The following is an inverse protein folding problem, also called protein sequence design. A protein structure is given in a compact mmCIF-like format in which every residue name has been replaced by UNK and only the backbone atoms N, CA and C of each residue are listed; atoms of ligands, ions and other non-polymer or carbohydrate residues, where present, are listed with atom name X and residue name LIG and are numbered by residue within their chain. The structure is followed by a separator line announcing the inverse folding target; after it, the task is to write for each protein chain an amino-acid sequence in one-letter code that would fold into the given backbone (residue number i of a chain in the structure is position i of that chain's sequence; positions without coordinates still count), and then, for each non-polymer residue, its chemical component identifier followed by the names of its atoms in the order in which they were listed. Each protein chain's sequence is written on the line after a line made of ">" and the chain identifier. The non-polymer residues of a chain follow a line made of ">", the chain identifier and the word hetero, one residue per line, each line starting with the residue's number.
data_IF_995827214668
#
_entry.id   IF_995827214668
#
_cell.length_a   1.000
_cell.length_b   1.000
_cell.length_c   1.000
_cell.angle_alpha   90.00
_cell.angle_beta   90.00
_cell.angle_gamma   90.00
#
_symmetry.space_group_name_H-M   'P 1'
#
loop_
_entity.id
_entity.type
_entity.pdbx_description
1 polymer ?
#
# COMPACT_ATOMS: atom_id res chain seq x y z
N UNK A 1 24.10 -8.18 -6.69
CA UNK A 1 23.03 -7.97 -5.84
C UNK A 1 21.54 -7.81 -6.52
N UNK A 2 21.39 -9.11 -6.78
CA UNK A 2 19.80 -8.98 -7.41
C UNK A 2 19.28 -8.45 -6.37
N UNK A 3 18.12 -7.38 -7.62
CA UNK A 3 16.82 -6.91 -6.76
C UNK A 3 16.02 -7.31 -5.67
N UNK A 4 16.09 -6.97 -4.78
CA UNK A 4 14.88 -7.87 -3.68
C UNK A 4 13.30 -8.03 -4.58
N UNK A 5 13.47 -7.31 -5.86
CA UNK A 5 11.83 -7.77 -6.75
C UNK A 5 11.80 -9.05 -7.11
N UNK A 6 13.14 -9.26 -7.46
CA UNK A 6 12.81 -10.49 -8.47
C UNK A 6 12.73 -11.73 -7.25
N UNK A 7 12.33 -11.41 -5.87
CA UNK A 7 11.83 -12.78 -5.34
C UNK A 7 10.23 -12.81 -5.21
N UNK A 8 9.75 -11.50 -5.51
CA UNK A 8 8.33 -11.33 -5.75
C UNK A 8 8.09 -12.26 -7.18
N UNK A 9 7.05 -13.01 -7.05
CA UNK A 9 6.61 -13.85 -8.27
C UNK A 9 5.81 -13.29 -9.17
N UNK A 10 5.59 -13.35 -10.34
CA UNK A 10 4.50 -12.30 -10.95
C UNK A 10 3.22 -12.23 -10.64
N UNK A 11 2.70 -11.37 -10.58
CA UNK A 11 1.12 -11.05 -10.53
C UNK A 11 0.83 -11.34 -9.19
N UNK A 12 1.96 -10.86 -8.11
CA UNK A 12 2.15 -11.39 -6.28
C UNK A 12 1.19 -10.63 -6.00
N UNK A 13 -0.21 -10.38 -5.41
CA UNK A 13 -1.29 -9.91 -4.78
C UNK A 13 -0.92 -9.09 -3.26
N UNK A 14 -1.06 -8.04 -2.83
CA UNK A 14 -0.82 -7.17 -1.77
C UNK A 14 -2.19 -6.07 -1.61
N UNK A 15 -2.24 -5.57 -0.62
CA UNK A 15 -3.39 -4.67 -0.10
C UNK A 15 -3.00 -2.98 -0.45
N UNK A 16 -3.54 -2.25 -0.67
CA UNK A 16 -2.98 -0.50 -0.76
C UNK A 16 -2.35 -0.41 0.67
N UNK A 17 -2.95 -0.75 1.47
CA UNK A 17 -2.65 -0.31 2.74
C UNK A 17 -3.75 0.29 4.17
N UNK A 18 -4.30 0.51 4.28
CA UNK A 18 -5.54 0.90 5.00
C UNK A 18 -6.56 -0.33 4.96
N UNK A 19 -7.00 -0.99 5.93
CA UNK A 19 -7.77 -2.07 6.58
C UNK A 19 -9.03 -1.63 7.20
N UNK A 20 -10.08 -2.10 6.90
CA UNK A 20 -11.40 -2.28 7.93
C UNK A 20 -11.23 -2.47 9.04
N UNK A 21 -10.73 -3.08 9.34
CA UNK A 21 -10.53 -3.92 11.21
C UNK A 21 -10.49 -2.44 12.40
N UNK A 22 -11.06 -2.89 13.40
CA UNK A 22 -11.15 -1.87 14.82
C UNK A 22 -10.00 -2.30 15.49
N UNK A 23 -9.59 -4.10 15.35
CA UNK A 23 -8.16 -4.10 16.00
C UNK A 23 -6.33 -4.70 15.14
N UNK A 24 -5.67 -4.22 15.95
CA UNK A 24 -4.63 -4.28 15.20
C UNK A 24 -4.12 -5.61 14.95
N UNK A 25 -4.60 -6.36 15.76
CA UNK A 25 -3.85 -8.20 15.66
C UNK A 25 -4.81 -9.00 14.34
N UNK A 26 -6.07 -8.45 14.50
CA UNK A 26 -6.84 -9.52 13.77
C UNK A 26 -7.14 -8.19 11.72
N UNK A 27 -6.32 -7.12 12.10
CA UNK A 27 -6.18 -6.80 10.28
C UNK A 27 -4.63 -7.24 10.15
N UNK A 28 -3.68 -7.10 10.81
CA UNK A 28 -2.25 -7.81 11.04
C UNK A 28 -2.53 -9.21 10.62
N UNK A 29 -3.45 -10.18 10.87
CA UNK A 29 -3.07 -11.65 10.68
C UNK A 29 -3.82 -11.68 9.14
N UNK A 30 -5.02 -10.52 9.19
CA UNK A 30 -5.40 -10.87 7.62
C UNK A 30 -4.57 -10.17 6.73
N UNK A 31 -3.99 -9.03 6.66
CA UNK A 31 -2.58 -8.75 5.55
C UNK A 31 -1.73 -9.73 5.33
N UNK A 32 -1.24 -10.43 6.40
CA UNK A 32 0.07 -11.76 6.73
C UNK A 32 -0.62 -12.72 5.82
N UNK A 33 -1.93 -13.08 6.08
CA UNK A 33 -2.47 -14.99 5.56
C UNK A 33 -3.06 -14.56 4.35
N UNK A 34 -4.08 -13.21 4.01
CA UNK A 34 -4.55 -12.93 2.95
C UNK A 34 -4.03 -12.82 1.48
N UNK A 35 -2.93 -12.03 1.67
CA UNK A 35 -2.00 -11.41 0.47
C UNK A 35 -0.46 -12.51 0.42
N UNK A 36 -0.11 -12.29 -0.73
CA UNK A 36 1.31 -13.33 -1.29
C UNK A 36 2.10 -12.53 -1.29
N UNK A 37 2.01 -10.84 -0.84
CA UNK A 37 2.84 -9.77 -0.20
C UNK A 37 2.67 -9.62 0.61
N UNK A 38 2.97 -9.52 2.34
CA UNK A 38 2.27 -8.82 3.50
C UNK A 38 2.39 -7.22 3.36
N UNK A 39 1.65 -6.56 4.25
CA UNK A 39 2.13 -5.60 4.36
C UNK A 39 1.72 -4.98 5.89
N UNK A 40 2.18 -3.92 6.37
CA UNK A 40 1.74 -3.68 8.04
C UNK A 40 0.56 -2.44 7.51
N UNK A 41 -0.65 -2.76 8.28
CA UNK A 41 -1.91 -1.98 7.93
C UNK A 41 -1.91 -1.13 8.57
N UNK A 42 -2.92 0.25 8.16
CA UNK A 42 -3.24 0.92 8.44
C UNK A 42 -4.92 0.74 9.01
N UNK A 43 -5.41 1.53 10.09
CA UNK A 43 -6.39 1.33 10.65
C UNK A 43 -7.07 2.61 10.91
N UNK A 44 -7.72 3.33 9.97
CA UNK A 44 -8.33 4.60 10.13
C UNK A 44 -9.72 4.68 10.81
N UNK A 45 -10.47 3.40 11.03
CA UNK A 45 -11.40 3.48 12.25
C UNK A 45 -10.99 3.49 13.54
N UNK A 46 -9.91 3.01 13.97
CA UNK A 46 -9.60 2.95 15.37
C UNK A 46 -8.46 4.17 15.78
N UNK A 47 -7.64 4.74 14.81
CA UNK A 47 -6.61 5.37 15.27
C UNK A 47 -6.55 6.75 13.98
N UNK A 48 -7.69 7.09 13.39
CA UNK A 48 -7.67 8.29 12.60
C UNK A 48 -7.02 7.58 10.92
N UNK A 49 -7.53 8.65 10.33
CA UNK A 49 -6.64 8.66 9.28
C UNK A 49 -5.26 8.60 8.34
N UNK A 50 -4.94 8.52 7.17
CA UNK A 50 -3.42 8.11 7.33
C UNK A 50 -2.81 9.41 7.63
N UNK A 51 -3.08 11.22 7.63
CA UNK A 51 -2.71 11.69 7.80
C UNK A 51 -2.50 12.14 9.94
N UNK A 52 -3.26 11.39 10.66
CA UNK A 52 -3.97 11.68 11.84
C UNK A 52 -2.50 10.25 12.13
N UNK A 53 -2.41 9.22 12.04
CA UNK A 53 -1.52 8.54 11.92
C UNK A 53 0.09 9.02 12.37
N UNK A 54 0.18 9.96 11.29
CA UNK A 54 1.37 10.29 11.63
C UNK A 54 1.82 11.74 11.88
N UNK A 55 0.48 12.53 12.00
CA UNK A 55 0.63 14.28 12.50
C UNK A 55 -0.36 14.40 13.62
N UNK A 56 -0.74 13.15 13.84
CA UNK A 56 -1.67 13.44 15.42
C UNK A 56 -3.17 13.90 15.19
N UNK A 57 -4.24 13.44 15.96
CA UNK A 57 -4.89 14.31 15.75
C UNK A 57 -5.58 15.43 15.37
N UNK A 58 -4.24 16.77 16.02
CA UNK A 58 -4.74 18.06 15.89
C UNK A 58 -3.29 18.80 15.41
N UNK A 59 -3.50 18.56 13.91
CA UNK A 59 -1.96 19.01 13.20
C UNK A 59 -2.32 20.62 13.19
N UNK A 60 -2.91 21.43 13.60
CA UNK A 60 -3.39 22.67 13.02
C UNK A 60 -2.58 23.54 14.32
N UNK A 61 -1.63 23.20 15.12
CA UNK A 61 -1.18 24.10 16.52
C UNK A 61 0.28 24.42 15.60
N UNK A 62 0.18 25.83 15.63
CA UNK A 62 1.27 27.03 14.71
C UNK A 62 2.56 25.84 15.36
N UNK A 63 3.20 25.50 14.77
CA UNK A 63 4.44 25.00 14.39
C UNK A 63 4.56 23.33 14.24
N UNK A 64 4.38 22.90 13.48
CA UNK A 64 4.81 21.23 12.74
C UNK A 64 5.92 21.06 14.25
N UNK A 65 5.72 20.32 14.97
CA UNK A 65 6.92 19.53 15.57
C UNK A 65 6.31 17.78 15.54
N UNK A 66 7.24 17.26 14.83
CA UNK A 66 6.98 15.76 15.06
C UNK A 66 7.21 15.20 16.43
N UNK A 67 5.91 14.94 16.77
CA UNK A 67 5.84 13.87 17.72
C UNK A 67 7.06 12.42 17.76
N UNK A 68 8.09 12.66 18.43
CA UNK A 68 9.31 11.66 18.20
C UNK A 68 9.22 10.83 18.51
N UNK A 69 7.92 10.20 19.28
CA UNK A 69 7.72 8.95 20.34
C UNK A 69 6.13 8.29 19.47
N UNK A 70 5.53 9.13 18.12
CA UNK A 70 4.58 8.43 17.64
C UNK A 70 4.79 8.38 15.95
N UNK A 71 6.62 7.32 16.14
CA UNK A 71 6.71 7.46 14.34
C UNK A 71 6.27 5.96 14.25
N UNK A 72 5.75 5.25 14.94
CA UNK A 72 5.33 4.01 14.31
C UNK A 72 3.81 3.56 13.79
N UNK A 73 3.35 3.18 13.31
CA UNK A 73 1.66 2.92 12.81
C UNK A 73 1.44 1.86 13.88
N UNK A 74 0.21 2.12 13.88
CA UNK A 74 -0.16 1.43 15.05
C UNK A 74 -0.81 0.15 15.50
N UNK A 75 -0.29 -0.41 13.92
CA UNK A 75 -0.32 -2.10 13.93
C UNK A 75 1.11 -2.44 13.58
N UNK A 76 2.20 -1.73 14.21
CA UNK A 76 3.34 -2.26 13.95
C UNK A 76 4.33 -3.43 14.91
N UNK A 77 3.98 -3.45 16.13
CA UNK A 77 4.22 -4.65 17.29
C UNK A 77 3.67 -5.78 16.71
N UNK A 78 2.09 -6.08 15.97
CA UNK A 78 1.87 -6.94 16.04
C UNK A 78 2.11 -7.02 14.25
N UNK A 79 2.22 -6.29 13.90
CA UNK A 79 3.06 -6.75 12.38
C UNK A 79 4.23 -7.47 12.55
N UNK A 80 5.28 -7.21 13.51
CA UNK A 80 6.39 -7.47 14.00
C UNK A 80 6.31 -8.86 14.25
N UNK A 81 5.75 -9.06 15.74
CA UNK A 81 5.07 -10.32 15.45
C UNK A 81 4.60 -11.52 14.80
N UNK A 82 3.91 -11.11 14.07
CA UNK A 82 3.41 -11.98 13.31
C UNK A 82 4.11 -12.12 12.17
N UNK A 83 4.90 -11.32 11.51
CA UNK A 83 6.17 -11.97 10.29
C UNK A 83 6.77 -13.02 10.87
N UNK A 84 7.12 -12.75 12.28
CA UNK A 84 8.20 -13.60 12.77
C UNK A 84 7.72 -15.00 13.07
N UNK A 85 6.33 -15.46 13.51
CA UNK A 85 5.64 -16.25 13.58
C UNK A 85 5.41 -16.83 12.20
N UNK A 86 4.90 -15.98 11.43
CA UNK A 86 4.40 -16.80 10.24
C UNK A 86 5.26 -15.95 9.02
N UNK A 87 6.88 -16.43 8.80
CA UNK A 87 7.34 -15.48 7.81
C UNK A 87 6.84 -15.61 6.28
N UNK A 88 6.83 -14.54 5.51
CA UNK A 88 6.57 -15.02 4.31
C UNK A 88 7.07 -15.95 3.57
N UNK A 89 7.03 -16.64 2.34
CA UNK A 89 7.86 -17.64 2.10
C UNK A 89 8.34 -16.35 0.87
N UNK A 90 8.37 -15.51 0.86
CA UNK A 90 8.78 -14.54 -0.75
C UNK A 90 9.75 -14.18 0.23
N UNK A 91 10.34 -13.66 1.29
CA UNK A 91 10.95 -13.33 2.13
C UNK A 91 11.13 -11.48 2.30
N UNK A 92 9.84 -11.02 1.40
CA UNK A 92 9.73 -9.62 1.46
C UNK A 92 8.56 -9.23 2.40
N UNK A 93 8.62 -7.86 2.58
CA UNK A 93 7.54 -7.54 3.00
C UNK A 93 7.23 -6.05 2.76
N UNK A 94 6.26 -5.60 2.82
CA UNK A 94 5.54 -3.81 2.09
C UNK A 94 5.33 -3.31 3.62
N UNK A 95 5.86 -2.12 3.30
CA UNK A 95 5.18 -0.91 4.44
C UNK A 95 4.69 -0.14 3.95
N UNK A 96 3.56 0.50 4.24
CA UNK A 96 3.08 1.99 3.76
C UNK A 96 3.18 2.79 4.52
N UNK A 97 3.66 4.32 3.61
CA UNK A 97 4.02 5.54 4.75
C UNK A 97 2.95 6.89 4.05
N UNK A 98 2.65 7.28 4.89
CA UNK A 98 1.93 8.92 3.85
C UNK A 98 3.00 9.61 3.38
N UNK A 99 2.83 9.97 2.05
CA UNK A 99 4.09 10.84 1.42
C UNK A 99 3.97 12.26 2.15
N UNK A 100 5.30 12.85 1.72
CA UNK A 100 5.88 13.95 2.49
C UNK A 100 5.04 15.26 1.65
N UNK A 101 4.21 15.11 0.78
CA UNK A 101 3.70 15.97 -0.08
C UNK A 101 2.08 15.92 0.45
N UNK A 102 1.62 14.52 0.67
CA UNK A 102 0.23 14.95 1.04
C UNK A 102 0.14 15.43 3.01
N UNK A 103 1.49 14.79 3.28
CA UNK A 103 1.46 15.56 4.67
C UNK A 103 1.37 16.76 4.67
N UNK A 104 2.41 18.11 3.54
CA UNK A 104 2.49 18.80 3.80
C UNK A 104 1.08 20.19 3.08
N UNK A 105 0.52 19.39 2.38
CA UNK A 105 -0.74 20.02 1.84
C UNK A 105 -1.76 19.73 3.08
N UNK A 106 -1.82 18.47 3.84
CA UNK A 106 -2.45 18.03 5.22
C UNK A 106 -2.61 19.61 6.15
N UNK A 107 -1.22 19.56 6.14
CA UNK A 107 -0.50 21.13 7.50
C UNK A 107 -0.93 22.51 6.46
N UNK A 108 -0.70 22.11 5.14
CA UNK A 108 -1.04 24.12 4.32
C UNK A 108 -2.69 24.23 4.64
N UNK A 109 -3.65 23.62 4.38
CA UNK A 109 -4.89 22.82 4.78
C UNK A 109 -5.87 23.64 5.79
N UNK A 110 -4.97 23.29 7.02
CA UNK A 110 -4.91 23.40 8.52
C UNK A 110 -4.19 24.71 9.08
N UNK A 111 -3.29 24.89 8.65
CA UNK A 111 -2.78 26.32 9.00
C UNK A 111 -2.98 28.11 8.72
N UNK A 112 -3.31 28.71 9.15
CA UNK A 112 -4.08 30.13 9.23
C UNK A 112 -3.00 30.93 8.47
N UNK A 113 -2.12 30.36 8.33
CA UNK A 113 -0.54 31.14 7.73
C UNK A 113 -0.26 30.29 6.17
N UNK A 114 0.07 30.84 5.60
CA UNK A 114 0.36 30.21 4.14
C UNK A 114 1.66 29.37 4.50
N UNK A 115 2.02 28.26 4.53
CA UNK A 115 3.41 27.95 3.94
C UNK A 115 3.67 28.44 2.68
N UNK A 116 4.80 29.77 3.16
CA UNK A 116 5.59 30.16 1.92
C UNK A 116 6.41 29.49 0.95
N UNK A 117 7.13 28.00 1.17
CA UNK A 117 7.68 27.22 0.99
C UNK A 117 7.40 25.59 1.46
N UNK A 118 6.32 25.24 0.07
CA UNK A 118 5.62 23.91 0.31
C UNK A 118 6.95 23.10 0.28
N UNK A 119 7.79 23.28 -1.04
CA UNK A 119 9.07 22.32 -1.32
C UNK A 119 9.57 22.02 0.37
N UNK A 120 10.29 22.68 0.68
CA UNK A 120 11.00 22.73 1.77
C UNK A 120 10.19 22.14 3.14
N UNK A 121 8.92 22.10 3.29
CA UNK A 121 8.13 21.45 4.46
C UNK A 121 8.20 20.08 4.25
N UNK A 122 8.13 20.02 2.71
CA UNK A 122 7.84 18.63 2.20
C UNK A 122 9.18 17.64 2.18
N UNK A 123 10.05 18.60 2.09
CA UNK A 123 11.69 17.59 2.36
C UNK A 123 11.76 17.75 3.71
N UNK A 124 11.17 18.62 4.33
CA UNK A 124 11.79 18.27 6.04
C UNK A 124 10.50 16.98 6.47
N UNK A 125 9.20 17.11 6.10
CA UNK A 125 8.88 15.62 6.74
C UNK A 125 9.28 14.38 6.10
N UNK A 126 10.06 15.16 4.83
CA UNK A 126 10.22 13.42 4.06
C UNK A 126 11.56 13.37 5.30
N UNK A 127 12.47 13.92 5.77
CA UNK A 127 13.69 13.48 6.47
C UNK A 127 13.32 12.74 7.40
N UNK A 128 12.09 13.13 8.29
CA UNK A 128 12.10 12.98 9.23
C UNK A 128 10.78 11.75 9.04
N UNK A 129 10.16 11.28 8.58
CA UNK A 129 9.70 10.12 7.58
C UNK A 129 10.54 9.09 7.36
N UNK A 130 11.90 9.45 6.79
CA UNK A 130 13.14 8.55 6.72
C UNK A 130 13.64 8.16 7.65
N UNK A 131 13.73 8.87 9.06
CA UNK A 131 14.16 8.14 9.76
C UNK A 131 13.58 7.30 10.26
N UNK A 132 12.04 7.11 10.85
CA UNK A 132 10.85 6.50 11.28
C UNK A 132 10.91 5.18 9.99
N UNK A 133 11.01 5.62 8.82
CA UNK A 133 11.21 4.01 7.69
C UNK A 133 12.54 3.16 7.71
N UNK A 134 13.76 3.91 8.46
CA UNK A 134 14.82 3.24 8.37
C UNK A 134 15.14 2.33 9.95
N UNK A 135 14.33 2.68 10.59
CA UNK A 135 14.41 2.07 11.97
C UNK A 135 13.49 0.85 11.60
N UNK A 136 12.61 1.16 11.01
CA UNK A 136 10.96 0.19 10.44
C UNK A 136 11.91 -1.23 9.64
N UNK A 137 12.71 -0.48 8.94
CA UNK A 137 13.32 -1.36 7.71
C UNK A 137 14.77 -2.18 8.66
N UNK A 138 15.03 -1.59 9.26
CA UNK A 138 16.24 -2.54 9.78
C UNK A 138 15.66 -3.04 11.12
N UNK A 139 14.56 -3.29 11.48
CA UNK A 139 13.75 -4.30 12.45
C UNK A 139 13.38 -5.14 11.94
N UNK A 140 12.93 -4.94 10.54
CA UNK A 140 12.76 -6.15 9.34
C UNK A 140 13.43 -6.82 8.84
N UNK A 141 14.95 -6.54 8.59
CA UNK A 141 16.45 -7.07 8.24
C UNK A 141 16.66 -7.67 9.50
N UNK A 142 16.71 -7.45 10.61
CA UNK A 142 17.53 -8.01 11.54
C UNK A 142 16.31 -9.45 11.52
N UNK A 143 15.42 -9.67 11.13
CA UNK A 143 14.37 -10.49 11.29
C UNK A 143 14.36 -11.68 9.92
N UNK A 144 15.26 -10.96 9.36
CA UNK A 144 15.91 -11.78 8.07
C UNK A 144 14.18 -11.19 6.48
N UNK A 145 14.02 -10.18 6.73
CA UNK A 145 13.10 -9.56 5.79
C UNK A 145 13.26 -8.47 4.73
N UNK A 146 13.30 -8.19 3.76
CA UNK A 146 13.26 -7.67 2.91
C UNK A 146 12.27 -6.37 2.93
N UNK A 147 12.15 -5.15 2.63
CA UNK A 147 10.93 -4.32 3.17
C UNK A 147 11.34 -3.46 1.80
N UNK A 148 9.77 -3.45 0.98
CA UNK A 148 9.43 -2.48 -0.04
C UNK A 148 8.40 -1.51 0.84
N UNK A 149 9.30 -0.61 0.47
CA UNK A 149 8.55 1.02 1.12
C UNK A 149 7.66 1.24 0.07
N UNK A 150 6.05 1.72 0.36
CA UNK A 150 5.42 2.51 -0.31
C UNK A 150 4.99 3.30 -0.18
N UNK A 151 5.35 4.42 -0.76
CA UNK A 151 4.58 6.25 -0.27
C UNK A 151 3.39 6.34 -1.13
N UNK A 152 2.81 6.59 -0.54
CA UNK A 152 1.02 7.08 -0.48
C UNK A 152 0.86 8.50 -1.21
N UNK A 153 0.61 8.76 -2.05
CA UNK A 153 0.80 10.28 -2.53
C UNK A 153 -0.55 10.72 -2.78
N UNK A 154 -1.87 10.67 -2.22
CA UNK A 154 -2.96 10.76 -2.93
C UNK A 154 -2.89 12.64 -2.47
N UNK A 155 -2.57 13.43 -2.13
CA UNK A 155 -1.95 15.01 -2.32
C UNK A 155 -1.23 15.22 -3.15
N UNK A 156 -0.68 14.08 -4.00
CA UNK A 156 0.61 14.52 -5.00
C UNK A 156 -0.31 15.74 -6.15
N UNK A 157 -1.38 15.54 -6.74
CA UNK A 157 -2.06 16.71 -7.74
C UNK A 157 -2.32 17.99 -7.33
N UNK A 158 -2.65 18.23 -5.69
CA UNK A 158 -3.06 19.30 -5.20
C UNK A 158 -1.14 20.21 -5.27
N UNK A 159 0.07 19.22 -4.63
CA UNK A 159 1.23 19.84 -4.31
C UNK A 159 1.41 19.80 -5.51
N UNK A 160 1.50 19.93 -6.90
CA UNK A 160 1.46 20.48 -8.50
C UNK A 160 1.06 21.74 -8.36
N UNK A 161 0.41 22.61 -7.68
CA UNK A 161 0.28 23.53 -8.10
C UNK A 161 1.27 24.61 -7.23
N UNK A 162 1.86 24.20 -6.43
CA UNK A 162 3.18 24.85 -5.55
C UNK A 162 4.36 24.73 -6.22
N UNK A 163 4.57 24.06 -7.58
CA UNK A 163 5.65 23.93 -8.20
C UNK A 163 6.21 22.72 -8.30
N UNK A 164 7.57 22.61 -8.21
CA UNK A 164 8.26 20.87 -9.07
C UNK A 164 8.80 20.72 -7.60
N UNK A 165 8.53 19.69 -6.98
CA UNK A 165 8.69 18.97 -5.88
C UNK A 165 10.12 18.06 -6.27
N UNK A 166 11.17 18.37 -7.22
CA UNK A 166 12.75 17.92 -7.26
C UNK A 166 12.84 17.61 -5.63
N UNK A 167 13.36 16.11 -5.99
CA UNK A 167 14.32 15.83 -4.57
C UNK A 167 13.48 15.25 -3.89
N UNK A 168 12.01 15.64 -3.17
CA UNK A 168 11.17 15.56 -1.99
C UNK A 168 11.34 14.17 -1.43
N UNK A 169 11.34 12.88 -2.16
CA UNK A 169 11.09 11.55 -2.32
C UNK A 169 12.95 11.12 -1.89
N UNK A 170 13.76 11.51 -1.52
CA UNK A 170 15.55 11.22 -2.04
C UNK A 170 15.48 10.64 -0.62
N UNK A 171 15.32 11.66 0.52
CA UNK A 171 15.58 11.09 1.63
C UNK A 171 14.84 9.44 2.16
N UNK A 172 13.38 9.68 1.68
CA UNK A 172 12.86 7.87 1.79
C UNK A 172 13.49 7.23 1.17
N UNK A 173 13.99 7.11 -0.37
CA UNK A 173 14.29 6.59 -1.31
C UNK A 173 15.69 5.81 -0.52
N UNK A 174 16.54 6.79 0.07
CA UNK A 174 18.06 6.82 0.93
C UNK A 174 17.10 5.36 2.05
N UNK A 175 16.17 5.74 2.58
CA UNK A 175 15.79 4.42 3.54
C UNK A 175 15.63 3.65 3.44
N UNK A 176 14.81 3.04 2.28
CA UNK A 176 14.24 2.13 1.65
C UNK A 176 15.04 1.14 0.60
N UNK A 177 15.46 0.03 1.01
CA UNK A 177 16.43 -1.59 -0.29
C UNK A 177 15.12 -1.06 -0.96
N UNK A 178 14.06 -1.19 -1.48
CA UNK A 178 13.31 -0.75 -2.87
C UNK A 178 11.89 -0.02 -2.21
N UNK A 179 11.83 0.86 -3.11
CA UNK A 179 10.72 1.95 -2.87
C UNK A 179 9.17 2.21 -4.05
N UNK A 180 8.76 2.65 -3.83
CA UNK A 180 7.45 2.72 -5.07
C UNK A 180 6.30 3.96 -3.83
N UNK A 181 5.55 4.70 -5.38
CA UNK A 181 4.67 5.90 -5.03
C UNK A 181 3.50 4.70 -5.41
N UNK A 182 2.43 4.97 -4.51
CA UNK A 182 0.55 5.17 -4.67
C UNK A 182 0.10 5.80 -5.24
N UNK A 183 -0.29 6.61 -5.99
CA UNK A 183 -1.49 7.31 -6.74
C UNK A 183 -2.85 6.88 -6.50
N UNK A 184 -3.65 7.50 -5.76
CA UNK A 184 -4.97 6.89 -5.64
C UNK A 184 -6.25 7.58 -6.28
N UNK A 185 -5.17 8.88 -6.98
CA UNK A 185 -5.69 10.36 -7.53
C UNK A 185 -5.08 10.23 -9.06
N UNK A 186 -5.58 11.34 -9.70
CA UNK A 186 -4.93 11.80 -11.10
C UNK A 186 -3.17 11.35 -10.86
N UNK A 187 -2.92 10.35 -12.05
CA UNK A 187 -1.65 10.07 -11.75
C UNK A 187 -0.51 11.51 -13.00
N UNK A 188 0.37 12.00 -12.36
CA UNK A 188 1.10 12.72 -12.84
C UNK A 188 2.73 12.02 -13.19
N UNK A 189 2.21 11.17 -14.43
CA UNK A 189 3.27 10.37 -15.03
C UNK A 189 4.70 11.17 -14.94
N UNK A 190 4.54 12.41 -15.53
CA UNK A 190 6.10 13.21 -15.50
C UNK A 190 6.78 13.29 -14.32
N UNK A 191 6.07 13.15 -13.29
CA UNK A 191 6.69 12.89 -11.78
C UNK A 191 7.15 11.92 -11.46
N UNK A 192 6.46 10.80 -11.35
CA UNK A 192 7.05 9.14 -11.39
C UNK A 192 7.75 9.23 -12.23
N UNK A 193 7.53 9.68 -13.12
CA UNK A 193 9.00 9.39 -13.96
C UNK A 193 10.45 10.13 -13.59
N UNK A 194 10.25 11.14 -13.21
CA UNK A 194 11.25 12.00 -12.90
C UNK A 194 11.66 11.56 -11.40
N UNK A 195 10.59 10.68 -10.36
CA UNK A 195 11.27 10.64 -9.26
C UNK A 195 11.96 8.54 -9.74
N UNK A 196 11.82 8.13 -10.49
CA UNK A 196 12.32 6.92 -10.63
C UNK A 196 12.03 5.86 -9.69
N UNK A 197 10.79 5.44 -9.06
CA UNK A 197 10.49 4.54 -8.15
C UNK A 197 11.00 3.34 -8.39
N UNK A 198 11.34 2.44 -8.07
CA UNK A 198 11.33 0.64 -8.33
C UNK A 198 9.84 0.22 -8.57
N UNK A 199 8.44 0.72 -7.84
CA UNK A 199 7.45 0.45 -7.83
C UNK A 199 6.28 1.59 -8.35
N UNK A 200 5.60 1.48 -9.08
CA UNK A 200 4.54 2.16 -8.77
C UNK A 200 3.00 1.01 -9.21
N UNK A 201 2.33 1.90 -7.97
CA UNK A 201 0.76 1.59 -8.10
C UNK A 201 -0.08 2.60 -7.99
N UNK A 202 -1.20 2.59 -8.83
CA UNK A 202 -1.87 2.80 -9.03
C UNK A 202 -3.62 2.81 -9.71
N UNK A 203 -4.87 3.41 -9.75
CA UNK A 203 -6.14 2.87 -10.07
C UNK A 203 -6.10 2.63 -11.61
N UNK A 204 -5.59 1.82 -12.22
CA UNK A 204 -5.65 1.51 -13.83
C UNK A 204 -7.31 1.69 -14.21
N UNK A 205 -8.12 1.39 -13.23
CA UNK A 205 -9.79 1.08 -13.70
C UNK A 205 -10.38 2.43 -13.71
N UNK A 206 -10.00 3.86 -13.02
CA UNK A 206 -10.05 4.57 -13.53
C UNK A 206 -9.54 5.69 -13.68
N UNK A 207 -8.48 5.55 -14.02
CA UNK A 207 -6.96 5.96 -14.98
C UNK A 207 -6.90 6.13 -16.22
N UNK A 208 -6.93 4.49 -16.37
CA UNK A 208 -6.58 3.66 -17.44
C UNK A 208 -4.93 3.18 -17.66
N UNK A 209 -4.88 3.32 -19.04
CA UNK A 209 -3.21 3.01 -19.53
C UNK A 209 -3.03 3.98 -20.26
N UNK A 210 -2.96 5.02 -20.73
CA UNK A 210 -2.55 5.81 -21.82
C UNK A 210 -1.59 6.03 -22.54
N UNK A 211 -1.12 7.04 -23.24
CA UNK A 211 0.27 6.67 -23.64
C UNK A 211 1.33 7.64 -22.88
N UNK A 212 1.05 8.24 -21.92
CA UNK A 212 2.15 8.70 -20.73
C UNK A 212 2.47 7.89 -19.88
N UNK A 213 1.22 6.67 -19.06
CA UNK A 213 1.50 5.52 -18.48
C UNK A 213 2.21 4.95 -19.06
N UNK A 214 1.82 4.41 -20.69
CA UNK A 214 2.62 2.74 -21.15
C UNK A 214 4.31 3.25 -21.33
N UNK A 215 4.73 4.61 -21.45
CA UNK A 215 5.77 5.20 -21.82
C UNK A 215 6.79 5.11 -20.57
N UNK A 216 5.92 5.60 -19.56
CA UNK A 216 6.80 5.60 -17.90
C UNK A 216 6.46 3.99 -17.24
N UNK A 217 5.78 3.10 -17.18
CA UNK A 217 5.56 1.69 -16.71
C UNK A 217 6.71 1.23 -17.95
N UNK A 218 6.84 1.30 -18.91
CA UNK A 218 7.95 0.65 -19.59
C UNK A 218 9.44 1.49 -19.51
N UNK A 219 9.78 2.33 -19.09
CA UNK A 219 10.44 2.91 -18.27
C UNK A 219 11.06 2.33 -17.05
N UNK A 220 10.29 2.10 -16.46
CA UNK A 220 9.89 1.47 -14.94
C UNK A 220 10.52 -0.26 -15.46
N UNK A 221 9.59 -0.96 -15.97
CA UNK A 221 10.12 -1.80 -16.45
C UNK A 221 11.38 -2.57 -17.05
N UNK A 222 11.91 -1.10 -17.79
CA UNK A 222 13.23 -1.62 -18.43
C UNK A 222 14.60 -1.45 -17.54
N UNK A 223 14.47 -0.31 -15.99
CA UNK A 223 14.86 -0.52 -15.16
C UNK A 223 14.70 -1.72 -14.07
N UNK A 224 13.93 -2.85 -14.51
CA UNK A 224 13.58 -4.09 -13.46
C UNK A 224 12.37 -3.63 -12.19
N UNK A 225 12.41 -2.21 -12.40
CA UNK A 225 10.47 -2.33 -11.99
C UNK A 225 9.45 -2.91 -11.38
N UNK A 226 8.85 -2.74 -10.85
CA UNK A 226 7.28 -3.62 -10.78
C UNK A 226 5.97 -2.37 -11.11
N UNK A 227 5.47 -2.25 -11.68
CA UNK A 227 3.94 -1.99 -11.31
C UNK A 227 2.97 -2.63 -10.53
N UNK A 228 2.00 -2.70 -9.67
CA UNK A 228 1.08 -2.52 -8.95
C UNK A 228 0.08 -2.52 -9.30
N UNK A 229 -1.27 -3.04 -9.94
CA UNK A 229 -2.29 -2.38 -10.26
C UNK A 229 -3.36 -2.55 -9.57
N UNK A 230 -4.05 -1.37 -9.39
CA UNK A 230 -5.06 -1.39 -8.78
C UNK A 230 -6.55 -1.78 -10.24
N UNK A 231 -6.98 -3.02 -9.76
CA UNK A 231 -7.89 -3.83 -10.53
C UNK A 231 -9.16 -4.37 -10.09
N UNK A 232 -8.90 -4.00 -8.62
CA UNK A 232 -10.32 -4.38 -8.02
C UNK A 232 -10.94 -3.58 -7.32
N UNK A 233 -12.14 -3.36 -7.40
CA UNK A 233 -12.72 -2.24 -6.52
C UNK A 233 -13.03 -2.55 -5.53
N UNK A 234 -12.53 -1.73 -4.43
CA UNK A 234 -12.16 -1.62 -2.74
C UNK A 234 -13.42 -1.48 -1.59
N UNK A 235 -14.30 -0.88 -2.59
CA UNK A 235 -15.66 -0.94 -1.98
C UNK A 235 -16.72 -2.36 -2.42
N UNK A 236 -16.83 -2.18 -3.51
CA UNK A 236 -17.55 -3.48 -4.19
C UNK A 236 -16.53 -4.44 -5.23
N UNK A 237 -16.28 -5.28 -4.49
CA UNK A 237 -15.03 -6.23 -5.54
C UNK A 237 -16.46 -7.32 -6.37
N UNK A 238 -16.40 -7.38 -7.35
CA UNK A 238 -16.77 -7.83 -9.00
C UNK A 238 -16.37 -9.05 -9.26
N UNK A 239 -15.12 -9.57 -8.39
CA UNK A 239 -14.88 -11.30 -8.58
C UNK A 239 -13.25 -11.52 -9.47
N UNK A 240 -13.06 -12.26 -9.64
CA UNK A 240 -12.10 -12.60 -10.09
C UNK A 240 -11.91 -12.65 -11.55
N UNK A 241 -12.43 -13.23 -12.51
CA UNK A 241 -12.48 -13.07 -13.64
C UNK A 241 -12.65 -11.70 -14.64
N UNK A 242 -12.83 -10.80 -13.69
CA UNK A 242 -13.41 -9.42 -14.53
C UNK A 242 -11.85 -8.96 -14.08
N UNK A 243 -11.03 -8.82 -12.77
CA UNK A 243 -9.98 -9.35 -12.48
C UNK A 243 -8.91 -9.32 -13.33
N UNK A 244 -8.91 -10.61 -13.59
CA UNK A 244 -8.26 -10.91 -15.07
C UNK A 244 -8.45 -10.19 -16.33
N UNK A 245 -9.91 -9.66 -16.81
CA UNK A 245 -10.06 -8.80 -18.32
C UNK A 245 -9.02 -7.71 -17.77
N UNK A 246 -8.65 -6.94 -16.71
CA UNK A 246 -8.93 -5.81 -16.85
C UNK A 246 -7.13 -5.84 -16.88
N UNK A 247 -6.60 -6.75 -16.33
CA UNK A 247 -5.12 -7.21 -15.71
C UNK A 247 -4.43 -7.41 -17.42
N UNK A 248 -5.21 -8.25 -18.23
CA UNK A 248 -4.84 -8.46 -19.87
C UNK A 248 -4.87 -7.09 -20.55
N UNK A 249 -5.94 -6.53 -20.29
CA UNK A 249 -6.22 -5.27 -20.65
C UNK A 249 -4.68 -4.12 -20.29
N UNK A 250 -4.61 -4.12 -19.46
CA UNK A 250 -3.72 -3.39 -19.16
C UNK A 250 -2.46 -3.35 -19.77
N UNK A 251 -1.84 -5.07 -19.35
CA UNK A 251 -0.85 -5.59 -19.91
C UNK A 251 -0.85 -5.76 -21.32
N UNK A 252 -1.62 -5.78 -22.25
CA UNK A 252 -1.74 -5.05 -23.49
C UNK A 252 -1.47 -3.67 -24.04
N UNK A 253 -2.07 -2.70 -23.11
CA UNK A 253 -1.99 -1.23 -23.79
C UNK A 253 -0.49 -1.23 -23.13
N UNK A 254 0.29 -2.03 -22.17
CA UNK A 254 1.81 -1.70 -22.11
C UNK A 254 2.53 -2.40 -23.09
N UNK A 255 2.42 -3.79 -23.27
CA UNK A 255 3.24 -4.09 -24.82
C UNK A 255 2.91 -3.98 -25.66
N UNK A 256 1.62 -2.88 -26.27
CA UNK A 256 1.75 -2.08 -27.45
C UNK A 256 2.35 -3.36 -28.08
N UNK A 257 2.87 -3.05 -29.45
CA UNK A 257 3.71 -3.27 -30.59
C UNK A 257 5.34 -4.16 -30.44
N UNK A 258 6.11 -3.62 -29.25
CA UNK A 258 7.57 -3.78 -29.26
C UNK A 258 7.46 -4.56 -28.05
N UNK A 259 6.48 -4.78 -27.01
CA UNK A 259 6.54 -6.05 -25.50
C UNK A 259 5.86 -7.08 -26.08
N UNK A 260 6.34 -8.35 -25.36
CA UNK A 260 5.08 -8.95 -25.05
C UNK A 260 4.31 -9.48 -24.02
N UNK A 261 3.34 -9.14 -24.05
CA UNK A 261 2.28 -9.32 -22.99
C UNK A 261 2.49 -9.69 -21.57
N UNK A 262 3.30 -11.13 -21.68
CA UNK A 262 3.91 -12.08 -20.96
C UNK A 262 4.56 -11.50 -20.14
N UNK A 263 5.49 -10.22 -21.07
CA UNK A 263 6.74 -9.37 -19.86
C UNK A 263 5.85 -8.74 -19.32
N UNK A 264 5.04 -7.92 -19.66
CA UNK A 264 4.30 -6.90 -18.87
C UNK A 264 3.55 -7.67 -17.28
N UNK A 265 2.90 -9.14 -17.63
CA UNK A 265 2.48 -10.08 -16.64
C UNK A 265 3.88 -10.16 -15.63
N UNK A 266 4.95 -10.60 -16.13
CA UNK A 266 6.24 -10.68 -15.57
C UNK A 266 6.68 -9.57 -14.33
N UNK A 267 6.55 -8.60 -14.68
CA UNK A 267 6.94 -7.02 -14.19
C UNK A 267 5.50 -6.67 -13.26
N UNK A 268 4.09 -7.63 -12.90
CA UNK A 268 3.06 -7.04 -12.54
C UNK A 268 2.69 -7.50 -10.92
N UNK A 269 2.35 -6.99 -10.19
CA UNK A 269 1.66 -7.52 -9.09
C UNK A 269 -0.09 -6.59 -9.34
N UNK A 270 -0.75 -7.16 -8.16
CA UNK A 270 -2.28 -7.02 -8.60
C UNK A 270 -2.57 -6.43 -6.68
N UNK A 271 -2.85 -5.30 -7.14
CA UNK A 271 -4.19 -4.96 -5.38
C UNK A 271 -5.59 -4.44 -5.88
N UNK A 272 -6.30 -4.08 -4.75
CA UNK A 272 -6.84 -3.09 -5.00
C UNK A 272 -6.67 -1.46 -5.66
N UNK A 273 -8.12 -0.78 -6.15
CA UNK A 273 -8.12 0.39 -6.66
C UNK A 273 -7.58 1.54 -5.34
N UNK A 274 -7.64 1.11 -4.19
CA UNK A 274 -7.34 1.95 -2.94
C UNK A 274 -7.17 1.31 -1.96
N UNK A 275 -7.13 1.61 -0.90
CA UNK A 275 -7.10 0.88 1.03
C UNK A 275 -8.75 0.83 0.99
N UNK A 276 -8.51 -0.21 1.52
CA UNK A 276 -10.51 -0.78 2.27
C UNK A 276 -10.73 -0.02 3.69
N UNK A 277 -9.90 0.82 4.05
CA UNK A 277 -10.24 1.40 5.59
C UNK A 277 -12.07 1.75 5.98
N UNK A 278 -12.46 1.98 4.54
CA UNK A 278 -13.74 2.60 4.52
C UNK A 278 -14.82 1.59 4.46
N UNK A 279 -14.48 0.40 3.90
CA UNK A 279 -15.30 -0.42 3.57
C UNK A 279 -15.49 -1.36 4.59
N UNK A 280 -16.40 -2.38 4.35
CA UNK A 280 -16.97 -3.66 5.31
C UNK A 280 -15.64 -4.69 5.26
N UNK A 281 -15.47 -5.48 6.25
CA UNK A 281 -14.57 -6.33 6.56
C UNK A 281 -14.90 -7.47 5.67
N UNK A 282 -16.11 -7.48 5.33
CA UNK A 282 -16.49 -8.46 4.77
C UNK A 282 -16.22 -8.41 3.18
N UNK A 283 -16.29 -7.18 2.93
CA UNK A 283 -16.13 -6.52 1.40
C UNK A 283 -14.06 -6.87 0.74
N UNK A 284 -13.16 -6.62 2.18
CA UNK A 284 -12.20 -6.68 2.05
C UNK A 284 -11.76 -8.02 2.25
N UNK A 285 -12.66 -9.18 2.62
CA UNK A 285 -11.71 -10.78 2.87
C UNK A 285 -12.53 -10.77 1.30
N UNK A 286 -13.29 -10.71 0.60
CA UNK A 286 -13.90 -10.42 -0.63
C UNK A 286 -12.77 -10.22 -1.75
N UNK A 287 -12.38 -9.28 -1.77
CA UNK A 287 -11.03 -8.09 -2.23
C UNK A 287 -10.09 -9.40 -2.54
N UNK A 288 -9.64 -9.57 -1.45
CA UNK A 288 -8.11 -10.38 -0.97
C UNK A 288 -8.13 -11.59 -1.77
N UNK A 289 -9.27 -12.59 -1.42
CA UNK A 289 -9.47 -13.85 -2.24
C UNK A 289 -9.58 -13.46 -3.84
N UNK A 290 -10.15 -12.58 -4.17
CA UNK A 290 -10.81 -12.12 -5.53
C UNK A 290 -9.91 -12.04 -5.84
N UNK A 291 -8.67 -11.35 -6.04
CA UNK A 291 -7.02 -10.77 -6.42
C UNK A 291 -6.29 -12.25 -5.93
N UNK A 292 -6.29 -13.32 -5.43
CA UNK A 292 -5.58 -14.27 -5.05
C UNK A 292 -6.22 -15.36 -6.27
N UNK A 293 -7.33 -15.46 -6.20
CA UNK A 293 -7.35 -15.97 -7.37
C UNK A 293 -7.72 -16.06 -8.90
N UNK A 294 -7.65 -14.61 -8.93
CA UNK A 294 -7.26 -13.89 -10.10
C UNK A 294 -5.83 -14.40 -10.63
N UNK A 295 -4.85 -14.10 -9.15
CA UNK A 295 -3.31 -14.46 -9.72
C UNK A 295 -3.41 -15.69 -10.52
N UNK A 296 -3.59 -16.65 -9.63
CA UNK A 296 -3.94 -18.17 -10.14
C UNK A 296 -4.07 -18.41 -11.22
N UNK A 297 -5.27 -17.51 -11.87
CA UNK A 297 -5.78 -18.27 -13.03
C UNK A 297 -5.03 -17.39 -13.88
N UNK A 298 -4.47 -16.46 -14.28
CA UNK A 298 -3.04 -15.68 -14.93
C UNK A 298 -1.94 -16.28 -14.81
N UNK A 299 -1.75 -16.77 -13.81
CA UNK A 299 -0.27 -17.75 -13.66
C UNK A 299 -0.57 -19.49 -14.38
N UNK A 300 -1.81 -19.60 -13.99
CA UNK A 300 -2.23 -21.18 -14.52
C UNK A 300 -1.90 -21.88 -13.72
N UNK A 301 -1.94 -21.36 -12.04
CA UNK A 301 -1.80 -22.23 -10.71
C UNK A 301 -2.41 -22.91 -10.65
N UNK A 302 -2.80 -23.97 -10.04
CA UNK A 302 -3.58 -24.45 -8.93
C UNK A 302 -4.74 -23.45 -8.29
N UNK A 303 -5.59 -23.76 -8.12
CA UNK A 303 -6.38 -22.90 -7.70
C UNK A 303 -6.64 -22.93 -5.96
N UNK A 304 -6.47 -22.25 -4.98
CA UNK A 304 -6.13 -22.36 -3.97
C UNK A 304 -7.07 -22.96 -2.96
N UNK A 305 -7.21 -24.07 -2.22
CA UNK A 305 -8.65 -24.30 -1.07
C UNK A 305 -8.92 -23.44 -0.94
N UNK A 306 -10.22 -23.20 -1.48
CA UNK A 306 -11.21 -22.24 -0.66
C UNK A 306 -11.42 -23.17 1.10
N UNK A 307 -11.11 -21.92 2.06
CA UNK A 307 -10.81 -22.35 3.76
C UNK A 307 -12.71 -22.25 3.30
N UNK A 308 -12.99 -23.63 3.90
CA UNK A 308 -14.10 -23.95 5.09
C UNK A 308 -14.37 -22.75 5.77
N UNK A 309 -16.10 -22.27 5.39
CA UNK A 309 -16.50 -21.16 6.46
C UNK A 309 -15.96 -21.55 7.93
N UNK A 310 -15.65 -20.45 8.81
CA UNK A 310 -15.81 -21.08 9.73
C UNK A 310 -16.35 -21.62 10.81
N UNK A 311 -16.78 -22.96 10.96
CA UNK A 311 -18.02 -23.42 12.00
C UNK A 311 -18.25 -22.41 12.63
N UNK A 312 -19.76 -21.68 12.95
CA UNK A 312 -20.49 -21.44 13.91
C UNK A 312 -19.88 -21.97 14.94
N UNK A 313 -18.94 -21.07 15.67
CA UNK A 313 -18.92 -21.74 17.07
C UNK A 313 -19.84 -21.54 17.87
N UNK A 314 -20.86 -22.70 18.11
CA UNK A 314 -21.63 -22.59 18.82
C UNK A 314 -21.90 -21.18 20.11
N UNK A 315 -23.39 -20.51 19.96
CA UNK A 315 -24.04 -19.63 20.53
C UNK A 315 -23.28 -20.43 22.16
N UNK A 316 -22.93 -19.56 22.65
CA UNK A 316 -22.41 -20.02 24.27
C UNK A 316 -23.63 -19.21 24.66
N UNK A 317 -24.65 -20.49 24.88
CA UNK A 317 -25.84 -20.22 25.93
C UNK A 317 -25.63 -19.70 27.11
N UNK A 318 -25.76 -18.37 26.94
CA UNK A 318 -25.50 -17.66 28.25
C UNK A 318 -26.02 -17.99 29.07
N UNK A 319 -25.88 -19.15 29.80
CA UNK A 319 -26.70 -19.22 31.42
C UNK A 319 -27.37 -18.28 32.31
N UNK A 320 -28.18 -17.34 31.71
CA UNK A 320 -29.20 -16.91 32.64
C UNK A 320 -29.67 -16.48 34.02
N UNK A 321 -29.79 -17.96 34.81
CA UNK A 321 -29.94 -18.37 35.71
C UNK A 321 -28.49 -17.85 37.11
N UNK A 322 -27.57 -17.50 36.75
CA UNK A 322 -26.43 -17.31 38.19
C UNK A 322 -26.75 -15.74 38.20
N UNK A 323 -27.22 -15.22 38.00
CA UNK A 323 -26.97 -13.46 38.46
C UNK A 323 -28.68 -13.55 39.85
N UNK A 324 -28.78 -13.89 40.21
CA UNK A 324 -29.74 -13.95 41.28
C UNK A 324 -29.48 -14.01 42.82
N UNK A 325 -28.20 -14.33 42.65
CA UNK A 325 -27.95 -14.97 44.29
C UNK A 325 -26.49 -14.03 44.44
N UNK A 326 -26.17 -12.52 44.63
CA UNK A 326 -25.03 -11.71 44.90
C UNK A 326 -25.81 -9.67 45.27
#
# INVERSE_FOLDING_TARGET
>A
MGSMLTRLAPLTTTGVGSLPFARPADAVRHAVGAYELPFCPQLPRAYGDMVQEWLGADPGRCGWAPDRDRQLPAAWDDFVLEVIRHPPSVGVVKLQVTGPLTLAVALEGRSSRRCTDMPDLAREIAGWLAAAVSDQVRTLADVGLATLVVVDEPGLMAAQRHGACGGVWDALRAAAPAWGLHVCGEVPWRWLDAAEPDVISYDVMRYGCDRAAQATIRRLMRRGGRVIWGVADAVAPEGPSLIVDRVCAAARAVAGRRWRTADVLDASLLSGTCGTGGSEVAAERRLARDLLLAAHLLRGDPLPAVPSPPRREDEVSVDRDRVADL
#
